data_IF_613357163177
#
_entry.id   IF_613357163177
#
_cell.length_a   1.000
_cell.length_b   1.000
_cell.length_c   1.000
_cell.angle_alpha   90.00
_cell.angle_beta   90.00
_cell.angle_gamma   90.00
#
_symmetry.space_group_name_H-M   'P 1'
#
loop_
_entity.id
_entity.type
_entity.pdbx_description
1 polymer ?
#
# COMPACT_ATOMS: atom_id res chain seq x y z
N UNK A 1 -18.43 -23.61 22.27
CA UNK A 1 -19.05 -22.06 22.16
C UNK A 1 -19.38 -21.81 20.81
N UNK A 2 -20.54 -20.96 20.86
CA UNK A 2 -21.49 -20.82 18.81
C UNK A 2 -20.25 -19.44 18.69
N UNK A 3 -19.26 -20.13 17.53
CA UNK A 3 -18.75 -18.68 16.94
C UNK A 3 -19.60 -17.59 16.44
N UNK A 4 -19.37 -16.50 16.58
CA UNK A 4 -19.66 -15.34 16.70
C UNK A 4 -18.92 -14.82 15.26
N UNK A 5 -20.09 -14.96 13.85
CA UNK A 5 -19.01 -13.90 12.84
C UNK A 5 -19.00 -12.50 13.49
N UNK A 6 -17.95 -12.30 12.99
CA UNK A 6 -17.80 -10.66 13.13
C UNK A 6 -17.36 -9.86 11.96
N UNK A 7 -17.69 -8.58 11.70
CA UNK A 7 -17.23 -7.55 10.93
C UNK A 7 -16.05 -6.66 11.80
N UNK A 8 -14.31 -6.59 11.50
CA UNK A 8 -14.04 -5.51 12.27
C UNK A 8 -14.32 -4.08 11.76
N UNK A 9 -14.09 -3.71 10.47
CA UNK A 9 -14.03 -2.81 9.59
C UNK A 9 -15.59 -1.66 9.76
N UNK A 10 -16.67 -3.06 9.96
CA UNK A 10 -18.00 -2.14 10.31
C UNK A 10 -18.40 -2.40 11.70
N UNK A 11 -18.00 -3.07 12.47
CA UNK A 11 -18.18 -3.10 14.21
C UNK A 11 -18.76 -3.85 14.46
N UNK A 12 -19.53 -4.95 13.57
CA UNK A 12 -20.85 -5.92 13.38
C UNK A 12 -20.92 -7.04 13.88
N UNK A 13 -21.78 -7.78 14.46
CA UNK A 13 -21.68 -9.28 14.52
C UNK A 13 -22.98 -10.18 13.71
N UNK A 14 -22.66 -10.88 13.60
CA UNK A 14 -23.98 -11.69 12.39
C UNK A 14 -23.94 -13.41 13.04
N UNK A 15 -25.29 -13.85 12.94
CA UNK A 15 -25.72 -15.07 13.35
C UNK A 15 -24.51 -16.49 12.66
N UNK A 16 -25.23 -15.98 11.42
CA UNK A 16 -24.48 -17.18 10.61
C UNK A 16 -23.42 -17.08 9.48
N UNK A 17 -22.34 -17.39 9.57
CA UNK A 17 -21.11 -17.19 8.41
C UNK A 17 -22.00 -16.81 7.26
N UNK A 18 -22.47 -17.36 6.50
CA UNK A 18 -23.18 -16.69 5.34
C UNK A 18 -24.29 -15.30 4.96
N UNK A 19 -24.22 -14.96 6.23
CA UNK A 19 -25.14 -13.87 6.48
C UNK A 19 -23.37 -12.46 6.52
N UNK A 20 -22.30 -12.90 7.30
CA UNK A 20 -21.09 -12.62 7.10
C UNK A 20 -20.46 -12.27 5.40
N UNK A 21 -20.52 -13.35 5.08
CA UNK A 21 -19.97 -13.25 3.69
C UNK A 21 -20.85 -12.72 2.28
N UNK A 22 -22.43 -12.28 3.02
CA UNK A 22 -23.32 -11.71 2.09
C UNK A 22 -22.91 -10.19 2.53
N UNK A 23 -22.60 -9.97 3.93
CA UNK A 23 -22.07 -8.22 4.14
C UNK A 23 -20.68 -8.26 3.18
N UNK A 24 -19.98 -8.99 3.28
CA UNK A 24 -18.85 -8.65 2.74
C UNK A 24 -18.74 -7.98 1.39
N UNK A 25 -19.77 -9.05 1.01
CA UNK A 25 -20.21 -8.02 -0.69
C UNK A 25 -20.92 -6.96 -0.73
N UNK A 26 -21.78 -6.13 0.38
CA UNK A 26 -22.60 -5.43 0.30
C UNK A 26 -22.28 -4.04 0.03
N UNK A 27 -22.58 -3.10 -0.19
CA UNK A 27 -22.04 -1.45 -0.45
C UNK A 27 -21.88 -0.76 1.08
N UNK A 28 -22.73 -1.23 1.69
CA UNK A 28 -22.17 -0.47 3.38
C UNK A 28 -20.64 -0.84 4.12
N UNK A 29 -20.03 -2.43 3.18
CA UNK A 29 -19.08 -2.75 3.66
C UNK A 29 -17.95 -1.81 3.21
N UNK A 30 -18.08 -1.85 1.95
CA UNK A 30 -17.29 -1.21 0.76
C UNK A 30 -16.81 0.17 1.41
N UNK A 31 -18.02 0.88 1.51
CA UNK A 31 -17.83 1.67 1.92
C UNK A 31 -17.22 2.38 3.07
N UNK A 32 -17.38 1.57 4.23
CA UNK A 32 -16.76 1.76 5.22
C UNK A 32 -15.17 1.12 5.41
N UNK A 33 -14.93 0.07 4.28
CA UNK A 33 -13.54 -0.03 3.97
C UNK A 33 -12.65 1.08 3.28
N UNK A 34 -13.37 1.69 2.39
CA UNK A 34 -13.22 2.75 1.25
C UNK A 34 -12.45 3.90 2.77
N UNK A 35 -13.45 4.51 3.44
CA UNK A 35 -13.17 5.51 4.64
C UNK A 35 -12.52 4.94 6.15
N UNK A 36 -12.13 3.57 6.02
CA UNK A 36 -11.02 3.00 6.66
C UNK A 36 -9.67 3.37 6.25
N UNK A 37 -9.86 3.03 4.73
CA UNK A 37 -8.10 3.00 4.02
C UNK A 37 -8.06 4.52 3.99
N UNK A 38 -8.76 5.47 3.96
CA UNK A 38 -8.69 6.95 4.26
C UNK A 38 -8.44 7.80 5.92
N UNK A 39 -8.37 6.67 7.08
CA UNK A 39 -8.23 7.03 8.34
C UNK A 39 -9.23 7.18 8.61
N UNK A 40 -10.72 7.67 7.97
CA UNK A 40 -11.80 8.22 8.40
C UNK A 40 -12.56 7.21 9.22
N UNK A 41 -13.37 7.20 10.27
CA UNK A 41 -14.60 6.67 11.25
C UNK A 41 -15.56 5.98 10.57
N UNK A 42 -15.43 4.45 10.78
CA UNK A 42 -17.08 3.70 9.67
C UNK A 42 -18.44 4.30 10.58
N UNK A 43 -19.18 4.20 9.28
CA UNK A 43 -20.43 4.90 9.61
C UNK A 43 -21.29 3.82 9.81
N UNK A 44 -22.61 3.82 10.31
CA UNK A 44 -23.89 3.36 11.31
C UNK A 44 -24.21 2.67 9.46
N UNK A 45 -24.87 1.28 9.80
CA UNK A 45 -26.08 0.89 8.80
C UNK A 45 -27.13 2.50 8.55
N UNK A 46 -27.76 2.64 9.35
CA UNK A 46 -29.04 3.76 9.24
C UNK A 46 -28.33 5.20 8.63
N UNK A 47 -27.10 5.44 9.53
CA UNK A 47 -26.46 6.62 8.93
C UNK A 47 -26.08 6.16 7.52
N UNK A 48 -25.85 4.95 6.81
CA UNK A 48 -25.28 4.92 5.35
C UNK A 48 -26.56 5.03 4.72
N UNK A 49 -28.09 4.45 5.32
CA UNK A 49 -29.29 4.12 4.27
C UNK A 49 -29.90 5.51 4.31
N UNK A 50 -29.54 6.33 5.69
CA UNK A 50 -29.66 8.18 5.22
C UNK A 50 -29.21 8.53 4.15
N UNK A 51 -28.09 8.67 4.15
CA UNK A 51 -27.29 8.70 2.59
C UNK A 51 -27.57 8.06 1.37
N UNK A 52 -28.44 7.15 1.61
CA UNK A 52 -28.26 6.78 0.12
C UNK A 52 -29.54 7.51 -0.44
N UNK A 53 -30.77 7.41 0.64
CA UNK A 53 -32.09 7.38 0.48
C UNK A 53 -31.83 9.36 -0.18
N UNK A 54 -30.89 10.31 0.74
CA UNK A 54 -30.90 11.67 0.25
C UNK A 54 -30.50 11.41 -1.07
N UNK A 55 -29.29 10.80 -1.40
CA UNK A 55 -28.49 10.80 -3.05
C UNK A 55 -29.84 10.47 -3.77
N UNK A 56 -30.54 9.40 -3.78
CA UNK A 56 -31.64 9.28 -4.74
C UNK A 56 -32.97 10.27 -4.81
N UNK A 57 -33.15 10.79 -3.64
CA UNK A 57 -34.04 11.81 -3.84
C UNK A 57 -33.37 13.35 -4.21
N UNK A 58 -32.48 13.23 -4.36
CA UNK A 58 -31.71 14.20 -5.57
C UNK A 58 -31.57 14.17 -6.69
N UNK A 59 -31.02 12.79 -7.29
CA UNK A 59 -31.18 11.99 -8.61
C UNK A 59 -32.63 11.73 -9.17
N UNK A 60 -33.88 11.26 -8.29
CA UNK A 60 -35.02 12.02 -8.73
C UNK A 60 -35.60 13.42 -9.16
N UNK A 61 -35.25 14.40 -7.97
CA UNK A 61 -35.29 15.42 -8.38
C UNK A 61 -35.13 16.23 -9.74
N UNK A 62 -33.78 15.66 -9.79
CA UNK A 62 -32.98 16.40 -11.20
C UNK A 62 -33.44 15.59 -12.29
N UNK A 63 -33.77 14.46 -12.36
CA UNK A 63 -33.94 13.38 -13.55
C UNK A 63 -35.67 13.91 -13.87
N UNK A 64 -36.80 14.66 -12.90
CA UNK A 64 -37.95 15.33 -13.41
C UNK A 64 -38.18 16.01 -14.59
N UNK A 65 -39.02 15.53 -15.18
CA UNK A 65 -38.73 16.02 -16.89
C UNK A 65 -39.17 17.10 -17.24
N UNK A 66 -38.47 17.98 -17.05
CA UNK A 66 -39.19 19.70 -17.25
C UNK A 66 -38.77 20.11 -18.77
N UNK A 67 -40.24 20.42 -19.39
CA UNK A 67 -40.54 20.86 -20.44
C UNK A 67 -40.03 22.12 -20.60
N UNK A 68 -38.72 22.44 -21.42
CA UNK A 68 -38.74 24.37 -21.20
C UNK A 68 -38.03 24.23 -23.07
N UNK A 69 -38.92 25.70 -23.08
CA UNK A 69 -38.46 25.65 -24.98
C UNK A 69 -37.87 26.96 -25.08
N UNK A 70 -37.28 26.84 -26.38
CA UNK A 70 -36.43 28.36 -26.67
C UNK A 70 -37.06 28.81 -27.56
N UNK A 71 -37.31 29.64 -26.91
CA UNK A 71 -38.10 31.19 -27.84
C UNK A 71 -37.86 31.59 -28.96
N UNK A 72 -36.23 31.48 -29.28
CA UNK A 72 -35.63 31.89 -30.77
C UNK A 72 -35.56 30.69 -31.45
N UNK A 73 -34.91 29.63 -31.06
CA UNK A 73 -35.14 28.21 -32.11
C UNK A 73 -36.44 27.28 -32.30
N UNK A 74 -37.32 27.76 -31.38
CA UNK A 74 -38.47 26.89 -30.89
C UNK A 74 -38.60 25.03 -30.74
N UNK A 75 -37.39 24.83 -30.11
CA UNK A 75 -36.93 23.35 -29.85
C UNK A 75 -37.49 23.56 -28.20
N UNK A 76 -38.16 22.37 -28.18
CA UNK A 76 -38.50 21.70 -26.93
C UNK A 76 -37.33 20.49 -26.29
N UNK A 77 -37.27 20.82 -25.06
CA UNK A 77 -36.31 20.05 -24.26
C UNK A 77 -36.76 19.55 -23.11
N UNK A 78 -36.57 18.23 -22.59
CA UNK A 78 -37.35 17.55 -21.14
C UNK A 78 -36.16 17.72 -20.26
N UNK A 79 -34.78 18.51 -19.90
CA UNK A 79 -34.20 18.46 -19.25
C UNK A 79 -33.49 19.84 -19.70
N UNK A 80 -33.51 20.08 -17.99
CA UNK A 80 -32.35 21.71 -18.28
C UNK A 80 -31.17 21.61 -19.14
N UNK A 81 -30.35 20.61 -18.20
CA UNK A 81 -29.15 20.68 -18.97
C UNK A 81 -28.98 20.59 -20.35
N UNK A 82 -30.06 20.06 -21.30
CA UNK A 82 -29.92 19.58 -22.63
C UNK A 82 -30.40 21.24 -23.21
N UNK A 83 -31.42 22.02 -22.20
CA UNK A 83 -31.89 23.02 -23.04
C UNK A 83 -30.38 24.24 -23.09
N UNK A 84 -29.65 24.35 -21.61
CA UNK A 84 -28.65 25.55 -21.45
C UNK A 84 -27.38 25.01 -22.25
N UNK A 85 -27.12 23.48 -22.42
CA UNK A 85 -26.00 23.18 -23.66
C UNK A 85 -26.60 23.70 -25.23
N UNK A 86 -27.73 23.73 -25.27
CA UNK A 86 -29.06 24.31 -27.03
C UNK A 86 -28.58 25.73 -26.59
N UNK A 87 -28.80 26.70 -25.70
CA UNK A 87 -28.06 27.93 -25.23
C UNK A 87 -27.28 28.33 -25.74
N UNK A 88 -25.64 27.14 -25.00
CA UNK A 88 -24.51 27.28 -25.44
C UNK A 88 -23.98 26.69 -26.89
N UNK A 89 -24.77 26.52 -27.28
CA UNK A 89 -24.22 25.88 -29.02
C UNK A 89 -24.23 27.15 -29.80
N UNK A 90 -22.71 26.77 -30.58
CA UNK A 90 -22.71 27.86 -31.72
C UNK A 90 -24.16 28.35 -32.30
N UNK A 91 -24.91 27.40 -32.83
CA UNK A 91 -26.08 27.64 -33.58
C UNK A 91 -26.87 28.59 -33.23
N UNK A 92 -27.08 28.10 -31.80
CA UNK A 92 -28.04 29.72 -31.37
C UNK A 92 -27.65 30.64 -30.99
N UNK A 93 -26.42 30.94 -30.68
CA UNK A 93 -25.70 32.16 -30.69
C UNK A 93 -25.69 33.30 -31.80
N UNK A 94 -25.16 32.48 -33.23
CA UNK A 94 -25.37 32.65 -34.71
C UNK A 94 -26.80 33.15 -34.89
N UNK A 95 -27.69 32.86 -34.39
CA UNK A 95 -28.98 33.37 -34.59
C UNK A 95 -29.43 33.96 -33.34
N UNK A 96 -29.07 34.37 -32.32
CA UNK A 96 -29.51 35.08 -32.01
C UNK A 96 -28.79 36.37 -32.35
N UNK A 97 -27.27 36.68 -32.25
CA UNK A 97 -26.85 37.91 -33.03
C UNK A 97 -27.77 37.92 -34.14
N UNK A 98 -27.68 37.14 -35.13
CA UNK A 98 -28.92 37.18 -36.64
C UNK A 98 -30.13 38.00 -36.39
N UNK A 99 -30.86 37.65 -34.95
CA UNK A 99 -31.94 38.67 -34.48
C UNK A 99 -31.84 39.98 -34.30
N UNK A 100 -30.85 40.16 -33.13
CA UNK A 100 -30.32 41.21 -32.71
C UNK A 100 -30.13 42.33 -33.99
N UNK A 101 -28.84 41.63 -35.01
CA UNK A 101 -28.29 42.72 -36.15
C UNK A 101 -29.65 43.12 -37.07
N UNK A 102 -30.95 42.63 -36.82
CA UNK A 102 -32.40 43.03 -37.51
C UNK A 102 -32.77 43.86 -36.46
N UNK A 103 -32.27 44.64 -35.54
CA UNK A 103 -33.49 45.18 -34.61
C UNK A 103 -32.82 46.73 -34.75
N UNK A 104 -31.21 46.70 -35.24
CA UNK A 104 -30.19 47.85 -34.79
C UNK A 104 -30.46 49.16 -35.98
N UNK A 105 -31.34 48.67 -37.31
CA UNK A 105 -31.26 49.65 -38.57
C UNK A 105 -32.80 50.88 -38.44
N UNK A 106 -33.01 51.04 -37.25
CA UNK A 106 -33.86 52.10 -37.05
C UNK A 106 -33.12 53.16 -35.34
N UNK A 107 -32.14 53.69 -35.64
CA UNK A 107 -31.74 54.99 -35.33
C UNK A 107 -29.98 55.45 -34.95
N UNK A 108 -29.19 56.43 -35.81
CA UNK A 108 -28.02 56.95 -35.62
C UNK A 108 -28.14 58.20 -35.22
N UNK A 109 -26.91 58.99 -34.54
CA UNK A 109 -25.83 58.63 -34.95
C UNK A 109 -24.44 58.75 -33.13
N UNK A 110 -23.87 58.67 -33.13
CA UNK A 110 -22.65 58.66 -32.50
C UNK A 110 -22.22 59.26 -31.00
N UNK A 111 -21.45 59.46 -30.08
CA UNK A 111 -20.18 59.08 -29.78
C UNK A 111 -19.50 58.31 -29.04
N UNK A 112 -18.35 58.14 -28.53
CA UNK A 112 -17.59 57.09 -27.96
C UNK A 112 -17.60 57.21 -26.62
N UNK A 113 -17.45 56.25 -25.97
CA UNK A 113 -16.33 55.76 -24.96
C UNK A 113 -16.77 54.28 -24.51
N UNK A 114 -16.15 53.14 -23.95
CA UNK A 114 -15.60 52.70 -23.01
C UNK A 114 -17.12 51.47 -22.28
N UNK A 115 -16.53 50.22 -21.95
CA UNK A 115 -17.04 49.27 -21.24
C UNK A 115 -18.48 48.87 -21.45
N UNK A 116 -18.43 47.14 -21.68
CA UNK A 116 -19.50 46.38 -21.83
C UNK A 116 -20.32 46.22 -20.57
N UNK A 117 -21.63 47.07 -21.13
CA UNK A 117 -22.44 46.99 -20.18
C UNK A 117 -23.89 47.15 -20.90
N UNK A 118 -25.29 46.66 -20.57
CA UNK A 118 -25.99 45.64 -20.86
C UNK A 118 -25.55 44.67 -22.53
N UNK A 119 -26.50 43.03 -22.42
CA UNK A 119 -27.56 43.15 -22.17
C UNK A 119 -27.57 41.76 -21.57
N UNK A 120 -28.45 42.39 -20.54
CA UNK A 120 -28.43 40.96 -19.29
C UNK A 120 -29.99 41.32 -18.66
N UNK A 121 -31.10 41.60 -19.31
CA UNK A 121 -32.29 41.73 -18.70
C UNK A 121 -33.54 41.50 -19.64
N UNK A 122 -34.84 40.96 -19.37
CA UNK A 122 -36.20 40.76 -19.89
C UNK A 122 -35.74 39.61 -20.79
N UNK A 123 -36.51 38.24 -20.43
CA UNK A 123 -37.63 38.00 -19.70
C UNK A 123 -37.55 37.18 -18.28
N UNK A 124 -38.31 37.64 -17.40
CA UNK A 124 -38.72 36.72 -16.69
C UNK A 124 -40.43 36.69 -16.91
N UNK A 125 -41.06 35.48 -16.85
CA UNK A 125 -42.80 35.59 -16.47
C UNK A 125 -42.76 34.59 -15.57
N UNK A 126 -42.84 34.98 -14.78
CA UNK A 126 -44.03 34.40 -13.50
C UNK A 126 -45.59 34.67 -13.48
N UNK A 127 -46.20 33.92 -13.00
CA UNK A 127 -47.54 34.71 -12.35
C UNK A 127 -48.69 34.55 -13.32
N UNK A 128 -49.73 34.33 -14.06
CA UNK A 128 -51.22 34.49 -13.73
C UNK A 128 -51.48 33.74 -12.85
N UNK A 129 -51.85 35.06 -11.59
CA UNK A 129 -52.63 34.87 -10.09
C UNK A 129 -53.84 34.19 -10.51
N UNK A 130 -53.95 32.29 -8.91
CA UNK A 130 -55.10 33.42 -8.29
C UNK A 130 -55.03 31.95 -7.37
N UNK A 131 -55.59 31.79 -5.57
CA UNK A 131 -55.88 32.92 -4.12
C UNK A 131 -56.03 31.55 -3.88
N UNK A 132 -56.01 31.60 -2.50
CA UNK A 132 -56.17 32.19 -1.02
C UNK A 132 -55.02 31.41 0.00
N UNK A 133 -54.45 32.35 0.95
CA UNK A 133 -54.90 33.86 1.59
C UNK A 133 -54.86 33.96 3.09
N UNK A 134 -54.18 35.06 3.56
CA UNK A 134 -54.10 35.89 5.07
C UNK A 134 -52.98 35.76 5.71
N UNK A 135 -52.94 35.94 6.50
CA UNK A 135 -51.54 36.49 7.15
C UNK A 135 -51.72 36.98 9.22
N UNK A 136 -50.85 36.97 9.75
CA UNK A 136 -48.87 36.77 9.53
C UNK A 136 -48.38 36.17 10.66
N UNK A 137 -46.92 36.58 10.58
CA UNK A 137 -46.09 36.97 11.58
C UNK A 137 -45.93 35.96 13.04
N UNK A 138 -44.94 35.28 13.21
CA UNK A 138 -44.11 35.72 14.26
C UNK A 138 -42.67 35.21 13.80
N UNK A 139 -41.67 35.84 14.57
CA UNK A 139 -39.87 35.46 14.90
C UNK A 139 -39.77 34.51 15.90
N UNK A 140 -38.62 33.49 15.75
CA UNK A 140 -37.87 33.55 17.02
C UNK A 140 -36.37 33.49 16.17
N UNK A 141 -35.44 34.00 16.76
CA UNK A 141 -33.73 34.33 16.29
C UNK A 141 -33.20 32.63 17.34
N UNK A 142 -32.80 31.71 16.42
CA UNK A 142 -31.56 31.54 17.03
C UNK A 142 -30.19 31.46 15.71
N UNK A 143 -29.34 31.45 16.19
CA UNK A 143 -28.06 31.17 15.24
C UNK A 143 -27.28 30.23 15.33
N UNK A 144 -25.72 30.33 14.63
CA UNK A 144 -25.44 29.27 14.92
C UNK A 144 -25.30 28.06 14.23
N UNK A 145 -24.02 27.08 13.38
CA UNK A 145 -22.58 28.26 12.78
C UNK A 145 -22.15 27.58 11.28
N UNK A 146 -21.02 27.84 11.03
CA UNK A 146 -19.75 27.06 10.36
C UNK A 146 -20.25 26.66 8.79
N UNK A 147 -19.45 27.71 7.95
CA UNK A 147 -19.70 27.62 6.55
C UNK A 147 -18.18 26.18 6.71
N UNK A 148 -18.90 24.91 6.52
CA UNK A 148 -18.21 23.72 5.81
C UNK A 148 -17.78 23.41 4.62
N UNK A 149 -17.07 24.28 4.18
CA UNK A 149 -16.60 24.09 2.50
C UNK A 149 -16.12 22.69 2.41
N UNK A 150 -16.71 21.24 1.88
CA UNK A 150 -16.43 20.33 1.90
C UNK A 150 -16.98 20.09 -0.18
N UNK A 151 -15.64 20.33 -0.72
CA UNK A 151 -15.81 19.67 -2.29
C UNK A 151 -16.47 18.39 -2.19
N UNK A 152 -17.58 18.50 -2.69
CA UNK A 152 -18.19 17.10 -2.88
C UNK A 152 -18.03 16.42 -4.48
N UNK A 153 -17.28 15.42 -4.32
CA UNK A 153 -16.44 15.26 -5.41
C UNK A 153 -18.04 14.20 -5.94
N UNK A 154 -18.53 14.67 -7.02
CA UNK A 154 -19.16 13.56 -7.93
C UNK A 154 -19.15 13.02 -8.25
N UNK A 155 -19.12 11.53 -7.37
CA UNK A 155 -17.93 9.82 -7.79
C UNK A 155 -19.59 9.65 -7.95
N UNK A 156 -19.77 9.57 -9.76
CA UNK A 156 -20.37 8.96 -10.47
C UNK A 156 -20.54 7.14 -10.37
N UNK A 157 -21.90 7.19 -9.95
CA UNK A 157 -22.01 5.84 -9.56
C UNK A 157 -22.00 4.94 -10.82
N UNK A 158 -21.85 5.53 -11.60
CA UNK A 158 -22.58 4.28 -12.98
C UNK A 158 -21.53 3.50 -13.87
N UNK A 159 -20.36 4.31 -13.62
CA UNK A 159 -18.99 3.69 -13.74
C UNK A 159 -18.66 3.13 -13.30
N UNK A 160 -18.80 2.24 -12.34
CA UNK A 160 -18.41 0.54 -11.60
C UNK A 160 -18.43 -0.42 -12.17
N UNK A 161 -19.78 -0.56 -12.83
CA UNK A 161 -19.70 -1.85 -13.26
C UNK A 161 -19.76 -2.29 -14.49
N UNK A 162 -18.64 -2.13 -15.24
CA UNK A 162 -18.21 -2.00 -16.43
C UNK A 162 -16.65 -2.49 -15.92
N UNK A 163 -15.55 -2.43 -14.88
CA UNK A 163 -14.66 -2.43 -15.14
C UNK A 163 -14.15 -3.59 -14.22
N UNK A 164 -15.28 -4.62 -13.99
CA UNK A 164 -14.95 -5.75 -13.38
C UNK A 164 -14.35 -6.88 -14.79
N UNK A 165 -14.64 -6.43 -16.07
CA UNK A 165 -14.34 -7.23 -17.47
C UNK A 165 -12.55 -7.30 -17.57
N UNK A 166 -11.62 -6.88 -16.88
CA UNK A 166 -10.60 -6.30 -17.75
C UNK A 166 -9.22 -6.72 -17.18
N UNK A 167 -9.96 -8.42 -15.86
CA UNK A 167 -8.21 -8.75 -15.78
C UNK A 167 -8.05 -9.47 -17.34
N UNK A 168 -6.07 -9.23 -17.41
CA UNK A 168 -6.19 -9.56 -18.78
C UNK A 168 -5.83 -11.60 -18.60
N UNK A 169 -5.71 -12.12 -17.63
CA UNK A 169 -5.53 -13.22 -17.48
C UNK A 169 -6.76 -14.03 -17.76
N UNK A 170 -8.12 -13.43 -17.75
CA UNK A 170 -9.25 -14.48 -18.44
C UNK A 170 -8.76 -14.48 -19.73
N UNK A 171 -8.38 -13.72 -20.90
CA UNK A 171 -8.47 -13.66 -21.57
C UNK A 171 -6.77 -13.92 -22.70
N UNK A 172 -6.44 -15.02 -21.18
CA UNK A 172 -5.02 -15.37 -21.45
C UNK A 172 -4.35 -14.42 -22.23
N UNK A 173 -4.09 -12.78 -22.02
CA UNK A 173 -3.24 -11.56 -21.80
C UNK A 173 -2.24 -11.77 -21.22
N UNK A 174 -0.78 -11.37 -21.55
CA UNK A 174 -0.27 -11.48 -20.63
C UNK A 174 0.08 -10.74 -19.29
N UNK A 175 0.05 -10.46 -18.16
CA UNK A 175 0.50 -9.63 -16.70
C UNK A 175 1.32 -8.50 -17.21
N UNK A 176 2.59 -8.75 -18.03
CA UNK A 176 3.02 -7.45 -17.60
C UNK A 176 3.34 -6.76 -19.19
N UNK A 177 2.82 -6.98 -20.24
CA UNK A 177 2.87 -6.59 -21.32
C UNK A 177 1.56 -6.88 -22.51
N UNK A 178 1.42 -6.48 -23.53
CA UNK A 178 0.35 -6.10 -24.51
C UNK A 178 0.21 -7.75 -25.41
N UNK A 179 1.16 -8.65 -24.82
CA UNK A 179 0.92 -10.02 -25.79
C UNK A 179 -0.33 -10.84 -25.28
N UNK A 180 -0.80 -11.11 -26.52
CA UNK A 180 -1.94 -11.89 -26.27
C UNK A 180 -1.43 -13.62 -26.00
N UNK A 181 -1.60 -14.24 -25.79
CA UNK A 181 -1.59 -16.03 -26.05
C UNK A 181 -2.67 -16.83 -25.96
N UNK A 182 -2.82 -17.54 -27.21
CA UNK A 182 -3.88 -18.53 -27.13
C UNK A 182 -3.75 -20.06 -25.97
N UNK A 183 -3.02 -20.37 -25.43
CA UNK A 183 -3.32 -20.75 -23.99
C UNK A 183 -2.67 -20.10 -22.81
N UNK A 184 -3.37 -20.69 -21.54
CA UNK A 184 -2.41 -20.15 -20.08
C UNK A 184 -1.08 -21.14 -20.35
N UNK A 185 -0.87 -22.11 -20.59
CA UNK A 185 0.44 -22.52 -20.55
C UNK A 185 1.43 -22.22 -21.37
N UNK A 186 0.85 -21.38 -22.93
CA UNK A 186 2.04 -20.48 -23.57
C UNK A 186 2.00 -19.08 -22.77
N UNK A 187 1.10 -18.53 -22.17
CA UNK A 187 0.94 -17.74 -21.62
C UNK A 187 2.25 -17.62 -20.16
N UNK A 188 2.20 -18.49 -19.71
CA UNK A 188 3.03 -18.62 -18.39
C UNK A 188 4.55 -18.59 -19.07
N UNK A 189 4.49 -19.91 -19.95
CA UNK A 189 6.08 -19.69 -20.79
C UNK A 189 6.52 -18.43 -21.43
N UNK A 190 5.97 -17.72 -21.73
CA UNK A 190 6.19 -16.21 -21.95
C UNK A 190 6.56 -15.56 -21.00
N UNK A 191 5.49 -15.31 -19.83
CA UNK A 191 5.94 -14.39 -18.27
C UNK A 191 7.63 -14.50 -17.92
N UNK A 192 7.33 -16.50 -18.12
CA UNK A 192 8.89 -16.82 -17.27
C UNK A 192 10.25 -16.39 -17.98
N UNK A 193 9.97 -16.39 -19.62
CA UNK A 193 11.45 -16.23 -20.14
C UNK A 193 11.20 -14.56 -20.72
N UNK A 194 9.87 -14.01 -21.04
CA UNK A 194 10.43 -12.44 -21.09
C UNK A 194 10.65 -11.84 -20.38
N UNK A 195 9.74 -11.85 -18.76
CA UNK A 195 9.96 -11.54 -17.70
C UNK A 195 10.13 -11.87 -16.57
N UNK A 196 10.58 -12.48 -16.90
CA UNK A 196 11.49 -13.78 -15.62
C UNK A 196 10.50 -14.02 -14.11
N UNK A 197 8.99 -14.24 -14.72
CA UNK A 197 8.02 -14.74 -13.83
C UNK A 197 8.21 -16.35 -13.17
N UNK A 198 8.38 -15.77 -11.96
CA UNK A 198 8.36 -17.38 -11.35
C UNK A 198 7.72 -17.59 -10.62
N UNK A 199 6.35 -18.68 -10.03
CA UNK A 199 5.82 -18.87 -9.07
C UNK A 199 6.77 -20.32 -7.72
N UNK A 200 6.98 -19.48 -6.64
CA UNK A 200 6.92 -20.09 -5.91
C UNK A 200 6.70 -21.72 -5.43
N UNK A 201 6.54 -22.40 -4.97
CA UNK A 201 6.56 -23.87 -4.37
C UNK A 201 5.43 -24.25 -5.30
N UNK A 202 5.37 -24.58 -6.95
CA UNK A 202 4.28 -25.45 -7.63
C UNK A 202 4.00 -26.75 -7.41
N UNK A 203 4.79 -26.96 -6.75
CA UNK A 203 4.32 -28.72 -5.96
C UNK A 203 2.84 -29.03 -4.86
N UNK A 204 3.16 -27.25 -4.05
CA UNK A 204 2.22 -27.36 -3.48
C UNK A 204 0.69 -26.57 -3.80
N UNK A 205 0.57 -26.38 -4.93
CA UNK A 205 -0.17 -25.37 -5.25
C UNK A 205 -1.61 -25.89 -6.33
N UNK A 206 -2.84 -24.88 -5.25
CA UNK A 206 -3.89 -26.30 -5.53
C UNK A 206 -4.59 -25.60 -6.57
N UNK A 207 -4.90 -24.24 -6.66
CA UNK A 207 -5.23 -23.44 -7.58
C UNK A 207 -4.74 -22.65 -8.52
N UNK A 208 -3.49 -22.97 -9.52
CA UNK A 208 -2.83 -21.96 -10.01
C UNK A 208 -4.30 -21.10 -11.26
N UNK A 209 -4.76 -21.50 -11.27
CA UNK A 209 -5.78 -20.41 -12.34
C UNK A 209 -6.19 -19.46 -11.26
N UNK A 210 -7.04 -19.44 -10.02
CA UNK A 210 -7.23 -18.49 -8.80
C UNK A 210 -6.26 -17.62 -8.48
N UNK A 211 -4.57 -18.30 -8.36
CA UNK A 211 -3.70 -17.52 -7.85
C UNK A 211 -3.49 -16.24 -9.21
N UNK A 212 -3.10 -17.20 -9.86
CA UNK A 212 -3.14 -16.18 -11.44
C UNK A 212 -3.89 -14.72 -11.83
N UNK A 213 -5.13 -15.29 -11.64
CA UNK A 213 -6.74 -14.26 -11.52
C UNK A 213 -6.25 -13.33 -10.50
N UNK A 214 -5.89 -13.23 -9.37
CA UNK A 214 -5.78 -12.33 -8.20
C UNK A 214 -4.44 -12.00 -8.51
N UNK A 215 -3.26 -12.23 -9.27
CA UNK A 215 -2.03 -11.12 -9.14
C UNK A 215 -2.93 -10.73 -10.59
N UNK A 216 -3.45 -10.84 -10.94
CA UNK A 216 -4.15 -10.20 -12.07
C UNK A 216 -5.33 -8.54 -11.56
N UNK A 217 -5.90 -9.09 -10.74
CA UNK A 217 -6.53 -8.29 -10.23
C UNK A 217 -5.49 -7.09 -9.16
N UNK A 218 -4.85 -7.42 -8.76
CA UNK A 218 -3.78 -6.96 -7.83
C UNK A 218 -2.75 -5.71 -8.68
N UNK A 219 -2.67 -6.18 -10.30
CA UNK A 219 -2.08 -4.98 -10.94
C UNK A 219 -2.87 -4.44 -11.88
N UNK A 220 -4.16 -4.73 -12.06
CA UNK A 220 -5.22 -4.17 -13.16
C UNK A 220 -6.14 -2.93 -11.90
N UNK A 221 -6.50 -3.72 -11.11
CA UNK A 221 -7.36 -2.96 -10.35
C UNK A 221 -7.04 -2.51 -9.04
N UNK A 222 -6.27 -3.10 -8.13
CA UNK A 222 -4.98 -2.95 -7.13
C UNK A 222 -4.20 -1.38 -7.25
N UNK A 223 -3.52 -1.41 -8.99
CA UNK A 223 -2.48 -0.60 -9.36
C UNK A 223 -1.29 -1.23 -8.37
N UNK A 224 -1.17 -2.36 -7.97
CA UNK A 224 0.32 -2.86 -6.81
C UNK A 224 0.60 -3.60 -7.90
N UNK A 225 2.29 -3.21 -7.73
CA UNK A 225 3.64 -3.71 -7.85
C UNK A 225 3.64 -5.48 -7.03
N UNK A 226 3.50 -6.06 -7.85
CA UNK A 226 3.97 -7.86 -6.63
C UNK A 226 5.08 -8.11 -5.83
N UNK A 227 6.17 -7.04 -6.67
CA UNK A 227 7.08 -7.39 -5.53
C UNK A 227 7.16 -5.95 -4.36
N UNK A 228 6.92 -5.02 -3.97
CA UNK A 228 6.92 -3.90 -3.82
C UNK A 228 5.97 -4.01 -2.88
N UNK A 229 6.12 -4.83 -1.55
CA UNK A 229 4.90 -5.01 -0.44
C UNK A 229 4.90 -3.85 0.54
N UNK A 230 3.74 -3.19 0.52
CA UNK A 230 3.70 -1.99 1.71
C UNK A 230 4.41 -0.90 1.52
N UNK A 231 5.75 -0.92 0.94
CA UNK A 231 6.78 0.19 0.59
C UNK A 231 6.34 1.12 -0.96
N UNK A 232 5.57 0.31 -1.89
CA UNK A 232 5.11 0.59 -3.13
C UNK A 232 4.14 1.21 -2.79
N UNK A 233 4.02 2.91 -3.57
CA UNK A 233 2.96 3.13 -3.14
C UNK A 233 2.03 2.56 -4.56
N UNK A 234 0.81 2.64 -4.61
CA UNK A 234 0.02 2.53 -5.41
C UNK A 234 0.65 3.18 -7.01
N UNK A 235 0.10 2.57 -8.40
CA UNK A 235 -0.05 3.60 -9.38
C UNK A 235 -1.41 3.91 -9.92
N UNK A 236 -1.21 5.38 -10.54
CA UNK A 236 -2.41 5.74 -11.00
C UNK A 236 -2.84 5.01 -12.33
N UNK A 237 -2.57 3.60 -12.91
CA UNK A 237 -2.71 3.11 -14.03
C UNK A 237 -2.20 1.78 -13.79
N UNK A 238 -3.13 0.66 -14.64
CA UNK A 238 -2.39 -0.43 -14.69
C UNK A 238 -0.73 -0.54 -15.70
N UNK A 239 -1.06 0.57 -16.57
CA UNK A 239 -0.04 0.85 -17.93
C UNK A 239 1.18 1.02 -16.62
N UNK A 240 0.81 2.31 -15.56
CA UNK A 240 2.19 2.65 -14.91
C UNK A 240 2.76 1.50 -14.15
N UNK A 241 1.95 0.82 -13.47
CA UNK A 241 2.17 -0.53 -12.69
C UNK A 241 2.97 -1.53 -13.38
N UNK A 242 2.56 -1.80 -14.48
CA UNK A 242 3.57 -2.67 -15.57
C UNK A 242 4.48 -2.22 -15.79
N UNK A 243 4.58 -1.18 -16.40
CA UNK A 243 6.31 -0.27 -17.01
C UNK A 243 7.35 -0.44 -15.71
N UNK A 244 6.50 -0.16 -14.55
CA UNK A 244 7.42 -0.19 -13.32
C UNK A 244 8.00 -1.71 -13.16
N UNK A 245 7.17 -2.26 -13.36
CA UNK A 245 7.63 -3.87 -13.16
C UNK A 245 8.60 -4.39 -13.90
N UNK A 246 8.23 -4.09 -15.17
CA UNK A 246 9.29 -4.11 -16.63
C UNK A 246 10.47 -3.17 -16.08
N UNK A 247 10.58 -2.10 -15.73
CA UNK A 247 11.64 -1.59 -15.57
C UNK A 247 12.60 -1.64 -14.81
N UNK A 248 11.78 -2.26 -13.47
CA UNK A 248 12.87 -3.21 -12.05
C UNK A 248 13.02 -4.06 -11.99
N UNK A 249 12.45 -5.20 -13.13
CA UNK A 249 12.43 -6.30 -13.13
C UNK A 249 11.42 -6.71 -11.97
N UNK A 250 10.82 -6.11 -11.53
CA UNK A 250 9.98 -6.54 -10.08
C UNK A 250 8.73 -7.38 -11.07
N UNK A 251 9.04 -8.01 -11.86
CA UNK A 251 7.86 -9.05 -12.58
C UNK A 251 7.56 -10.25 -12.22
N UNK A 252 7.85 -10.54 -10.48
CA UNK A 252 7.94 -11.11 -9.78
C UNK A 252 6.92 -11.42 -8.23
N UNK A 253 6.14 -12.60 -7.84
CA UNK A 253 5.60 -12.24 -6.79
C UNK A 253 6.24 -12.39 -5.79
N UNK A 254 6.16 -11.93 -4.32
CA UNK A 254 6.50 -11.80 -3.33
C UNK A 254 5.86 -13.05 -2.95
N UNK A 255 7.00 -13.97 -2.22
CA UNK A 255 6.18 -14.73 -0.95
C UNK A 255 7.13 -15.00 0.57
N UNK A 256 7.06 -14.04 0.72
CA UNK A 256 7.56 -13.54 2.29
C UNK A 256 7.25 -12.42 3.13
N UNK A 257 6.66 -13.26 4.32
CA UNK A 257 6.29 -12.08 5.37
C UNK A 257 5.05 -12.19 5.29
N UNK A 258 4.13 -10.93 5.29
CA UNK A 258 2.90 -11.08 5.45
C UNK A 258 1.81 -11.10 3.96
N UNK A 259 2.70 -10.86 3.04
CA UNK A 259 1.98 -11.48 1.88
C UNK A 259 1.87 -12.75 1.81
N UNK A 260 2.79 -13.91 1.96
CA UNK A 260 2.37 -15.43 2.23
C UNK A 260 0.76 -15.20 2.55
N UNK A 261 0.35 -15.10 3.44
CA UNK A 261 -0.86 -14.99 4.30
C UNK A 261 -2.21 -14.42 3.35
N UNK A 262 -1.63 -13.34 2.38
CA UNK A 262 -2.50 -13.31 1.17
C UNK A 262 -2.97 -14.58 0.49
N UNK A 263 -1.70 -15.04 0.37
CA UNK A 263 -1.59 -16.01 -0.88
C UNK A 263 -2.38 -17.92 -0.29
N UNK A 264 -2.20 -17.83 0.97
CA UNK A 264 -2.72 -19.68 1.62
C UNK A 264 -3.76 -19.74 1.19
N UNK A 265 -4.85 -18.74 0.63
CA UNK A 265 -6.00 -19.79 0.44
C UNK A 265 -5.59 -20.48 -1.32
N UNK A 266 -4.41 -20.28 -1.77
CA UNK A 266 -3.97 -20.84 -3.45
C UNK A 266 -3.84 -21.97 -3.07
N UNK A 267 -2.52 -22.34 -1.73
CA UNK A 267 -1.38 -23.09 -1.34
C UNK A 267 -1.83 -24.18 -0.47
N UNK A 268 -1.91 -25.67 -0.54
CA UNK A 268 -1.68 -26.71 0.40
C UNK A 268 -0.53 -27.05 0.85
N UNK A 269 0.04 -26.96 2.17
CA UNK A 269 1.23 -27.26 2.53
C UNK A 269 0.83 -28.40 3.28
N UNK A 270 0.01 -29.00 3.90
CA UNK A 270 -0.53 -30.05 4.41
C UNK A 270 0.57 -31.10 4.60
N UNK A 271 0.82 -31.55 3.08
CA UNK A 271 1.45 -32.85 3.03
C UNK A 271 3.48 -32.68 3.34
N UNK A 272 3.77 -31.00 3.79
CA UNK A 272 4.89 -31.10 4.78
C UNK A 272 4.66 -31.06 5.93
N UNK A 273 4.25 -31.13 6.37
CA UNK A 273 4.03 -31.03 8.31
C UNK A 273 4.44 -32.45 8.47
N UNK A 274 4.87 -32.42 9.49
CA UNK A 274 5.69 -34.03 9.91
C UNK A 274 4.27 -34.84 10.28
N UNK A 275 3.98 -36.15 10.05
CA UNK A 275 3.32 -36.98 10.29
C UNK A 275 2.30 -36.78 11.63
N UNK A 276 3.13 -36.50 13.02
CA UNK A 276 2.59 -36.51 14.00
C UNK A 276 1.49 -35.04 14.08
N UNK A 277 1.41 -34.18 13.32
CA UNK A 277 0.67 -33.41 13.14
C UNK A 277 -0.54 -33.57 12.47
N UNK A 278 -0.84 -34.47 12.44
CA UNK A 278 -2.08 -34.65 11.28
C UNK A 278 -3.44 -34.71 11.23
N UNK A 279 -3.74 -34.99 12.92
CA UNK A 279 -5.22 -35.23 13.45
C UNK A 279 -5.35 -33.88 14.24
N UNK A 280 -4.79 -33.24 14.02
CA UNK A 280 -5.53 -31.02 14.38
C UNK A 280 -4.61 -30.49 13.72
N UNK A 281 -5.54 -29.30 12.50
CA UNK A 281 -5.32 -28.50 11.70
C UNK A 281 -4.75 -27.26 12.70
N UNK A 282 -5.13 -26.95 14.23
CA UNK A 282 -4.86 -25.97 14.99
C UNK A 282 -3.71 -26.16 15.96
N UNK A 283 -3.30 -27.38 15.75
CA UNK A 283 -2.11 -27.83 16.76
C UNK A 283 -1.09 -26.62 16.29
N UNK A 284 -0.67 -26.25 17.35
CA UNK A 284 0.53 -25.15 18.10
C UNK A 284 2.19 -25.62 17.80
N UNK A 285 2.28 -25.49 15.81
CA UNK A 285 3.69 -26.38 15.45
C UNK A 285 4.81 -25.74 16.46
N UNK A 286 4.98 -26.70 17.53
CA UNK A 286 6.32 -26.33 18.69
C UNK A 286 7.58 -26.24 17.70
N UNK A 287 7.92 -25.35 17.37
CA UNK A 287 9.46 -24.97 16.50
C UNK A 287 10.01 -25.16 17.35
N UNK A 288 11.26 -26.16 17.09
CA UNK A 288 12.27 -26.49 17.86
C UNK A 288 12.69 -25.39 18.52
N UNK A 289 12.69 -25.01 20.00
CA UNK A 289 13.92 -24.56 20.07
C UNK A 289 15.37 -24.36 20.04
N UNK A 290 16.08 -24.50 18.51
CA UNK A 290 17.58 -24.45 18.56
C UNK A 290 17.99 -23.65 19.55
N UNK A 291 19.18 -24.41 19.91
CA UNK A 291 19.41 -24.20 21.27
C UNK A 291 20.80 -22.70 20.51
N UNK A 292 20.33 -21.40 20.13
CA UNK A 292 20.96 -20.40 20.19
C UNK A 292 22.49 -19.78 20.66
N UNK A 293 23.10 -20.95 21.39
CA UNK A 293 24.58 -20.57 21.93
C UNK A 293 25.15 -19.72 20.92
N UNK A 294 25.82 -18.50 21.18
CA UNK A 294 26.27 -17.12 20.40
C UNK A 294 26.56 -17.20 19.35
N UNK A 295 27.64 -18.66 19.36
CA UNK A 295 28.58 -18.84 18.16
C UNK A 295 28.21 -20.54 17.42
N UNK A 296 27.26 -21.22 17.69
CA UNK A 296 26.89 -22.82 17.43
C UNK A 296 25.52 -22.92 17.59
N UNK A 297 24.75 -23.34 16.36
CA UNK A 297 23.46 -23.84 16.36
C UNK A 297 23.47 -25.38 16.15
N UNK A 298 22.57 -26.10 17.31
CA UNK A 298 21.87 -27.40 16.51
C UNK A 298 21.22 -28.14 16.14
N UNK A 299 21.46 -28.36 14.75
CA UNK A 299 20.09 -28.90 14.19
C UNK A 299 19.29 -30.17 14.56
N UNK A 300 18.16 -30.56 14.68
CA UNK A 300 17.43 -31.33 14.86
C UNK A 300 18.07 -32.64 14.41
N UNK A 301 18.51 -32.51 13.38
CA UNK A 301 19.36 -33.52 12.76
C UNK A 301 20.83 -34.57 13.18
N UNK A 302 20.91 -33.66 14.47
CA UNK A 302 21.93 -33.72 15.04
C UNK A 302 23.51 -33.07 14.65
N UNK A 303 23.72 -32.55 14.08
CA UNK A 303 24.65 -31.73 12.77
C UNK A 303 24.79 -30.44 13.54
N UNK A 304 25.52 -29.89 13.76
CA UNK A 304 26.07 -28.70 14.35
C UNK A 304 26.75 -27.35 13.56
N UNK A 305 26.08 -26.82 13.24
CA UNK A 305 27.10 -24.99 12.53
C UNK A 305 27.25 -23.94 13.35
N UNK A 306 28.56 -23.99 12.83
CA UNK A 306 29.34 -23.03 13.73
C UNK A 306 29.32 -21.26 12.84
N UNK A 307 29.18 -20.65 13.83
CA UNK A 307 28.62 -19.05 13.63
C UNK A 307 29.81 -18.65 12.38
N UNK A 308 29.51 -17.74 11.37
CA UNK A 308 30.50 -17.29 10.89
C UNK A 308 31.71 -16.52 11.05
N UNK A 309 31.41 -15.57 12.35
CA UNK A 309 32.87 -15.40 13.21
C UNK A 309 33.95 -16.02 13.78
N UNK A 310 33.34 -17.43 13.48
CA UNK A 310 34.63 -18.49 14.34
C UNK A 310 34.93 -18.65 12.78
N UNK A 311 35.22 -18.40 11.77
CA UNK A 311 35.24 -19.03 10.48
C UNK A 311 36.84 -19.17 10.56
N UNK A 312 37.64 -18.29 11.04
CA UNK A 312 39.21 -18.26 11.13
C UNK A 312 39.34 -19.29 11.92
N UNK A 313 38.64 -19.56 13.38
CA UNK A 313 39.02 -20.80 13.88
C UNK A 313 38.53 -21.97 13.01
N UNK A 314 37.63 -22.09 12.33
CA UNK A 314 37.33 -23.73 11.90
C UNK A 314 38.42 -23.92 10.81
N UNK A 315 38.81 -22.62 9.98
CA UNK A 315 39.87 -22.98 9.35
C UNK A 315 41.40 -23.18 9.80
N UNK A 316 41.69 -23.11 11.03
CA UNK A 316 42.55 -23.59 11.86
C UNK A 316 43.17 -25.17 11.35
N UNK A 317 43.63 -25.21 10.87
CA UNK A 317 45.15 -27.09 11.05
C UNK A 317 45.26 -26.84 12.03
N UNK A 318 45.23 -27.08 13.34
CA UNK A 318 46.58 -27.08 14.38
C UNK A 318 46.84 -28.50 14.51
N UNK A 319 48.08 -28.57 14.34
CA UNK A 319 48.78 -30.00 14.61
C UNK A 319 47.97 -30.83 15.78
N UNK A 320 47.45 -31.64 15.84
CA UNK A 320 47.28 -32.37 17.19
C UNK A 320 48.01 -32.97 18.15
N UNK A 321 49.66 -33.19 17.21
CA UNK A 321 51.02 -33.46 17.94
C UNK A 321 51.81 -32.55 18.36
N UNK A 322 51.55 -31.45 18.12
CA UNK A 322 52.09 -29.89 18.76
C UNK A 322 51.85 -29.89 20.04
N UNK A 323 52.16 -30.95 20.65
CA UNK A 323 52.59 -30.73 22.29
C UNK A 323 54.18 -29.80 22.58
N UNK A 324 54.04 -29.42 23.32
CA UNK A 324 54.94 -28.79 23.43
C UNK A 324 56.62 -29.39 23.91
N UNK A 325 57.17 -30.11 22.47
CA UNK A 325 58.17 -30.05 22.33
C UNK A 325 59.27 -29.67 23.48
N UNK A 326 60.04 -29.92 24.44
CA UNK A 326 60.95 -29.07 24.73
C UNK A 326 62.17 -28.91 24.27
N UNK A 327 62.52 -27.62 23.27
CA UNK A 327 63.38 -27.63 21.87
C UNK A 327 64.88 -28.46 22.74
N UNK A 328 65.57 -29.51 22.17
CA UNK A 328 66.56 -30.09 22.62
C UNK A 328 67.51 -29.64 22.73
N UNK A 329 67.96 -28.61 21.71
CA UNK A 329 68.94 -27.61 21.17
C UNK A 329 68.71 -26.32 22.20
N UNK A 330 67.48 -25.64 22.28
CA UNK A 330 67.36 -24.54 23.46
C UNK A 330 67.89 -25.35 25.20
N UNK A 331 67.45 -26.51 25.04
CA UNK A 331 68.41 -26.93 26.14
C UNK A 331 69.20 -27.49 26.29
N UNK A 332 70.31 -27.71 25.03
CA UNK A 332 71.40 -27.52 24.99
C UNK A 332 72.00 -26.29 25.01
N UNK A 333 71.74 -25.23 24.84
CA UNK A 333 72.74 -23.67 24.82
C UNK A 333 72.32 -23.56 25.72
N UNK A 334 71.16 -23.40 26.56
CA UNK A 334 70.88 -23.13 27.81
C UNK A 334 71.48 -23.43 29.24
N UNK A 335 72.12 -24.94 28.85
CA UNK A 335 73.09 -25.43 29.68
C UNK A 335 74.23 -25.18 29.47
N UNK A 336 74.86 -25.02 28.13
CA UNK A 336 76.12 -24.17 27.71
C UNK A 336 76.10 -22.88 28.05
N UNK A 337 75.30 -21.87 28.19
CA UNK A 337 75.14 -20.45 29.12
C UNK A 337 75.64 -20.97 30.53
N UNK A 338 74.74 -21.87 31.19
CA UNK A 338 75.17 -22.27 32.43
C UNK A 338 76.14 -22.31 33.16
N UNK A 339 77.50 -23.21 31.87
CA UNK A 339 78.41 -23.87 32.03
C UNK A 339 79.88 -22.91 31.68
N UNK A 340 79.42 -21.90 30.76
CA UNK A 340 80.22 -20.60 30.54
C UNK A 340 79.80 -19.61 31.65
N UNK A 341 79.34 -19.94 32.41
CA UNK A 341 79.28 -19.03 33.67
C UNK A 341 78.43 -18.17 33.70
N UNK A 342 77.28 -18.48 33.04
CA UNK A 342 75.75 -17.79 33.31
C UNK A 342 75.12 -18.36 34.60
N UNK A 343 75.47 -18.18 35.71
CA UNK A 343 74.53 -18.41 36.59
C UNK A 343 73.14 -17.33 36.50
N UNK A 344 72.23 -17.31 37.45
CA UNK A 344 71.49 -16.29 37.57
C UNK A 344 71.77 -14.94 38.19
N UNK A 345 72.91 -14.51 37.44
CA UNK A 345 73.57 -12.95 38.14
C UNK A 345 72.48 -12.44 38.52
N UNK A 346 71.61 -12.03 39.60
CA UNK A 346 71.39 -11.39 41.00
C UNK A 346 69.98 -11.10 40.07
N UNK A 347 68.53 -12.21 40.04
CA UNK A 347 67.59 -11.69 39.54
C UNK A 347 67.09 -10.49 40.59
N UNK A 348 67.42 -10.69 41.70
CA UNK A 348 66.97 -9.69 42.70
C UNK A 348 67.64 -8.18 42.39
N UNK A 349 68.99 -8.37 42.19
CA UNK A 349 69.27 -6.44 41.44
C UNK A 349 68.80 -6.28 40.84
N UNK A 350 68.36 -7.04 39.63
CA UNK A 350 67.99 -6.31 38.32
C UNK A 350 66.57 -6.35 38.60
N UNK A 351 65.54 -6.85 39.47
CA UNK A 351 64.55 -6.82 39.79
C UNK A 351 64.42 -4.96 40.98
N UNK A 352 65.04 -5.26 41.69
CA UNK A 352 65.57 -3.57 42.68
C UNK A 352 65.78 -2.38 41.90
N UNK A 353 66.90 -2.69 40.49
CA UNK A 353 67.22 -1.47 39.59
C UNK A 353 66.05 -1.17 38.96
N UNK A 354 65.20 -2.04 38.52
CA UNK A 354 64.00 -1.82 37.83
C UNK A 354 63.20 -1.46 38.48
N UNK A 355 62.70 -1.89 39.95
CA UNK A 355 61.91 -1.23 40.69
C UNK A 355 62.35 0.45 41.47
N UNK A 356 63.73 0.67 41.47
CA UNK A 356 64.36 2.11 41.76
C UNK A 356 63.91 2.60 40.68
N UNK A 357 64.23 2.61 39.65
CA UNK A 357 64.11 3.40 38.15
C UNK A 357 62.59 3.56 37.80
N UNK A 358 61.92 2.66 38.63
CA UNK A 358 60.32 2.48 38.09
C UNK A 358 59.58 3.88 39.33
N UNK A 359 60.48 4.13 40.61
CA UNK A 359 59.98 5.17 41.52
C UNK A 359 60.35 6.20 40.87
N UNK A 360 61.57 6.29 40.59
CA UNK A 360 62.36 8.08 39.99
C UNK A 360 61.42 8.36 38.88
N UNK A 361 60.66 7.43 37.86
CA UNK A 361 59.32 8.04 37.06
C UNK A 361 57.85 8.40 37.64
N UNK A 362 57.69 7.61 38.66
CA UNK A 362 56.60 8.25 39.18
C UNK A 362 56.79 9.56 40.34
N UNK A 363 57.88 9.53 41.02
CA UNK A 363 57.99 10.95 41.69
C UNK A 363 57.89 12.43 40.94
N UNK A 364 58.45 12.36 39.64
CA UNK A 364 58.69 12.94 39.06
C UNK A 364 57.77 13.36 38.12
N UNK A 365 56.97 12.59 38.12
CA UNK A 365 55.34 13.12 37.52
C UNK A 365 54.22 13.73 38.48
N UNK A 366 54.53 13.36 39.90
CA UNK A 366 54.04 14.10 41.24
C UNK A 366 54.62 15.60 41.72
N UNK A 367 55.50 15.74 41.48
CA UNK A 367 56.26 16.93 41.32
C UNK A 367 55.76 18.08 40.62
N UNK A 368 55.33 17.72 39.14
CA UNK A 368 54.59 18.53 38.00
C UNK A 368 53.56 18.86 38.33
N UNK A 369 52.48 17.82 38.77
CA UNK A 369 51.00 18.70 39.68
C UNK A 369 51.20 19.29 40.48
N UNK A 370 51.84 19.88 40.81
CA UNK A 370 52.08 20.57 42.16
C UNK A 370 52.39 22.00 41.78
N UNK A 371 53.00 22.63 40.78
CA UNK A 371 53.10 23.54 40.54
C UNK A 371 51.64 24.52 39.68
N UNK A 372 51.21 23.55 39.50
CA UNK A 372 49.99 24.43 38.08
C UNK A 372 48.96 24.61 38.92
N UNK A 373 48.95 25.70 40.33
CA UNK A 373 47.62 25.75 41.15
C UNK A 373 47.79 27.03 41.09
#
# INVERSE_FOLDING_TARGET
MTSKFTCITCRVAFKDADIQRQHYKADWHRYNLKRKVADLPPVTVEEFQRRVLLQREQDHLETTPINVHCKICRKSFSSQNAFENHLNSKKHKETNISMVELEVDNNTPNNLNGENVYVNKIINVSDITNKQGNNPILKDDVAMQEDSDSDIEEVDSDEWDEEYKDNPIANNNCLFCSHHSRNTVKNLKHMSLEHSFFIPDVEYLVDLKGLLMYLGEKVTQGFMCLWCSEKGRSFHSADSTKQHMVDKGHCKMLHEGETLAEYADFYDYSSSYPPDHQDNPDAEVTVPVLDDSDYQLVLPSGATIGHRSLMIYYRQNLDPKRAVSPQKKIHRLLAQYKALGWTETQKEAVVRAVQLMGGEMYDVALEKEAEDV
#
